data_IF_223848942951
#
_entry.id   IF_223848942951
#
_cell.length_a   1.000
_cell.length_b   1.000
_cell.length_c   1.000
_cell.angle_alpha   90.00
_cell.angle_beta   90.00
_cell.angle_gamma   90.00
#
_symmetry.space_group_name_H-M   'P 1'
#
loop_
_entity.id
_entity.type
_entity.pdbx_description
1 polymer ?
#
# COMPACT_ATOMS: atom_id res chain seq x y z
N UNK A 1 -12.59 -9.14 -0.55
CA UNK A 1 -11.32 -9.80 -1.19
C UNK A 1 -10.52 -10.25 0.17
N UNK A 2 -9.96 -10.88 0.44
CA UNK A 2 -8.74 -11.18 1.70
C UNK A 2 -7.64 -10.94 1.07
N UNK A 3 -7.00 -9.90 1.68
CA UNK A 3 -5.45 -10.09 0.87
C UNK A 3 -4.57 -10.20 2.19
N UNK A 4 -3.39 -11.15 1.39
CA UNK A 4 -2.21 -11.27 2.15
C UNK A 4 -0.92 -10.42 1.85
N UNK A 5 -0.56 -9.80 2.64
CA UNK A 5 0.78 -8.81 2.87
C UNK A 5 1.63 -8.80 3.78
N UNK A 6 2.73 -9.04 3.03
CA UNK A 6 4.11 -8.36 3.40
C UNK A 6 4.58 -6.97 3.42
N UNK A 7 4.37 -6.06 4.63
CA UNK A 7 5.09 -4.94 4.63
C UNK A 7 6.41 -4.96 4.82
N UNK A 8 7.24 -4.62 4.09
CA UNK A 8 9.33 -4.03 4.82
C UNK A 8 9.20 -2.59 4.76
N UNK A 9 10.23 -1.92 5.88
CA UNK A 9 10.40 -0.92 6.01
C UNK A 9 11.87 -0.93 5.08
N UNK A 10 12.39 -0.46 4.17
CA UNK A 10 13.60 -0.59 3.18
C UNK A 10 14.43 1.49 3.67
N UNK A 11 15.58 1.01 3.90
CA UNK A 11 16.92 1.89 3.54
C UNK A 11 16.42 2.82 2.00
N UNK A 12 16.18 1.74 1.08
CA UNK A 12 16.51 2.35 -0.21
C UNK A 12 14.89 1.36 -1.03
N UNK A 13 14.63 1.95 -2.02
CA UNK A 13 13.79 1.00 -3.17
C UNK A 13 14.48 0.86 -4.17
N UNK A 14 15.50 1.51 -4.35
CA UNK A 14 16.73 0.81 -5.53
C UNK A 14 16.50 -0.86 -5.62
N UNK A 15 17.26 -1.51 -4.49
CA UNK A 15 17.66 -2.90 -4.81
C UNK A 15 16.40 -3.50 -4.75
N UNK A 16 14.82 -3.36 -4.38
CA UNK A 16 13.71 -3.79 -4.53
C UNK A 16 13.11 -3.68 -5.76
N UNK A 17 13.27 -2.86 -6.11
CA UNK A 17 12.95 -2.22 -8.20
C UNK A 17 13.75 -3.07 -9.03
N UNK A 18 15.33 -3.20 -8.69
CA UNK A 18 16.06 -4.26 -9.37
C UNK A 18 15.86 -6.07 -8.83
N UNK A 19 15.01 -6.01 -8.11
CA UNK A 19 15.36 -7.57 -7.70
C UNK A 19 13.59 -7.93 -8.32
N UNK A 20 12.73 -6.80 -8.91
CA UNK A 20 11.75 -7.63 -10.18
C UNK A 20 12.36 -7.11 -11.19
N UNK A 21 13.06 -6.94 -11.57
CA UNK A 21 13.00 -6.87 -13.09
C UNK A 21 14.58 -7.94 -13.68
N UNK A 22 15.15 -7.86 -12.41
CA UNK A 22 16.07 -9.25 -12.35
C UNK A 22 15.75 -10.12 -12.54
N UNK A 23 14.19 -11.06 -11.29
CA UNK A 23 13.56 -12.15 -11.45
C UNK A 23 12.14 -11.71 -12.46
N UNK A 24 11.94 -10.89 -13.41
CA UNK A 24 11.05 -11.09 -14.96
C UNK A 24 9.62 -10.44 -14.53
N UNK A 25 9.49 -10.03 -13.25
CA UNK A 25 8.29 -9.43 -12.82
C UNK A 25 7.79 -7.71 -13.63
N UNK A 26 6.87 -7.90 -14.35
CA UNK A 26 6.19 -7.68 -15.26
C UNK A 26 5.74 -5.85 -14.59
N UNK A 27 6.46 -4.69 -14.88
CA UNK A 27 6.34 -3.46 -14.69
C UNK A 27 4.60 -3.02 -14.93
N UNK A 28 4.06 -2.80 -14.28
CA UNK A 28 2.55 -2.38 -14.13
C UNK A 28 2.15 -0.76 -14.07
N UNK A 29 2.81 0.18 -13.22
CA UNK A 29 2.53 1.50 -13.16
C UNK A 29 3.92 2.46 -12.50
N UNK A 30 3.97 3.83 -12.69
CA UNK A 30 4.38 4.66 -11.42
C UNK A 30 3.45 5.59 -11.37
N UNK A 31 3.27 6.27 -10.28
CA UNK A 31 2.31 6.87 -9.86
C UNK A 31 2.90 7.91 -8.44
N UNK A 32 2.60 9.10 -8.43
CA UNK A 32 2.65 10.00 -7.48
C UNK A 32 0.99 9.79 -7.17
N UNK A 33 0.93 9.45 -5.33
CA UNK A 33 -0.47 9.33 -4.80
C UNK A 33 -0.57 10.30 -3.74
N UNK A 34 -1.28 10.91 -3.15
CA UNK A 34 -1.67 11.57 -2.14
C UNK A 34 -2.52 10.26 -1.53
N UNK A 35 -2.26 9.62 -0.39
CA UNK A 35 -3.38 9.25 0.52
C UNK A 35 -3.59 9.28 1.86
N UNK A 36 -4.78 10.28 1.95
CA UNK A 36 -5.68 10.20 3.62
C UNK A 36 -6.17 9.11 3.81
N UNK A 37 -5.69 8.54 5.27
CA UNK A 37 -6.17 7.64 5.83
C UNK A 37 -6.94 7.96 7.00
N UNK A 38 -8.24 7.28 7.30
CA UNK A 38 -9.30 7.60 8.36
C UNK A 38 -9.14 6.23 9.35
N UNK A 39 -9.47 6.39 10.07
CA UNK A 39 -9.60 5.38 11.53
C UNK A 39 -11.34 5.54 12.07
N UNK A 40 -11.57 4.63 12.03
CA UNK A 40 -12.65 4.34 12.94
C UNK A 40 -12.66 4.60 14.49
N UNK A 41 -13.11 5.58 15.38
CA UNK A 41 -12.96 5.80 16.77
C UNK A 41 -13.21 4.75 17.55
N UNK A 42 -14.13 3.63 17.16
CA UNK A 42 -14.86 2.52 18.33
C UNK A 42 -13.96 1.51 18.16
N UNK A 43 -13.15 1.32 16.74
CA UNK A 43 -12.33 0.35 15.99
C UNK A 43 -11.37 0.08 14.75
N UNK A 44 -10.05 0.36 15.52
CA UNK A 44 -9.24 1.39 14.83
C UNK A 44 -8.61 0.22 13.85
N UNK A 45 -9.47 -1.17 13.15
CA UNK A 45 -8.72 -1.94 12.74
C UNK A 45 -9.73 -1.57 11.04
N UNK A 46 -10.68 -0.95 11.37
CA UNK A 46 -11.76 -0.41 10.23
C UNK A 46 -11.40 0.96 9.93
N UNK A 47 -10.65 0.84 8.63
CA UNK A 47 -9.89 2.11 7.58
C UNK A 47 -10.67 2.84 6.65
N UNK A 48 -10.79 3.85 6.33
CA UNK A 48 -11.24 4.41 5.55
C UNK A 48 -9.87 5.18 4.45
N UNK A 49 -9.72 4.82 3.16
CA UNK A 49 -8.50 5.40 2.41
C UNK A 49 -9.20 6.73 1.43
N UNK A 50 -9.29 7.64 1.36
CA UNK A 50 -9.49 8.29 0.24
C UNK A 50 -7.79 8.84 -0.98
N UNK A 51 -8.19 8.80 -1.78
CA UNK A 51 -6.09 8.19 -2.62
C UNK A 51 -6.37 9.13 -3.81
N UNK A 52 -5.64 9.71 -3.83
CA UNK A 52 -5.59 11.01 -5.08
C UNK A 52 -4.20 10.25 -5.92
N UNK A 53 -4.15 9.92 -7.21
CA UNK A 53 -3.40 9.41 -8.02
C UNK A 53 -2.92 9.86 -8.96
N UNK A 54 -1.93 10.61 -9.39
CA UNK A 54 -1.26 11.23 -10.49
C UNK A 54 -0.58 10.35 -11.66
N UNK A 55 -1.10 9.46 -12.65
CA UNK A 55 -0.22 8.61 -13.54
C UNK A 55 -0.04 9.32 -14.83
N UNK A 56 -0.08 10.68 -14.52
CA UNK A 56 0.76 11.11 -16.33
C UNK A 56 0.04 11.84 -17.03
N UNK A 57 -1.36 11.10 -16.83
CA UNK A 57 -2.72 11.26 -17.97
C UNK A 57 -3.83 11.79 -16.71
N UNK A 58 -3.81 12.57 -16.05
CA UNK A 58 -4.98 13.18 -14.96
C UNK A 58 -5.09 12.50 -13.40
N UNK A 59 -5.59 13.16 -12.68
CA UNK A 59 -5.38 12.38 -11.29
C UNK A 59 -7.08 11.60 -11.41
N UNK A 60 -6.93 10.52 -10.88
CA UNK A 60 -7.89 9.80 -10.23
C UNK A 60 -8.07 9.49 -9.03
N UNK A 61 -9.12 9.76 -8.53
CA UNK A 61 -9.28 9.63 -7.25
C UNK A 61 -10.66 8.31 -6.66
N UNK A 62 -9.63 7.76 -5.96
CA UNK A 62 -10.50 6.49 -5.06
C UNK A 62 -10.63 6.80 -3.63
N UNK A 63 -12.21 6.10 -3.28
CA UNK A 63 -12.37 5.92 -2.19
C UNK A 63 -12.49 4.28 -1.79
N UNK A 64 -12.51 3.72 -0.35
CA UNK A 64 -12.34 2.79 -0.26
C UNK A 64 -12.55 2.23 1.21
N UNK A 65 -12.81 1.45 1.77
CA UNK A 65 -12.92 0.76 3.00
C UNK A 65 -11.69 -0.27 3.25
N UNK A 66 -10.80 -0.71 4.54
CA UNK A 66 -10.18 -1.84 4.75
C UNK A 66 -10.48 -2.04 6.52
N UNK A 67 -10.15 -3.54 6.15
CA UNK A 67 -11.01 -3.62 7.68
C UNK A 67 -9.38 -5.02 8.18
N UNK A 68 -8.44 -4.30 8.80
CA UNK A 68 -7.24 -5.46 9.03
C UNK A 68 -7.81 -5.99 10.06
N UNK A 69 -7.86 -7.93 10.14
CA UNK A 69 -8.73 -8.56 10.52
C UNK A 69 -7.26 -8.92 11.27
N UNK A 70 -5.94 -9.56 11.22
CA UNK A 70 -5.15 -10.17 11.80
C UNK A 70 -3.75 -9.52 11.25
N UNK A 71 -2.92 -9.35 11.85
CA UNK A 71 -1.77 -9.24 11.78
C UNK A 71 -0.42 -8.30 12.60
N UNK A 72 0.90 -8.12 12.18
CA UNK A 72 2.14 -7.45 12.43
C UNK A 72 2.15 -6.57 11.93
N UNK A 73 3.51 -5.82 12.34
CA UNK A 73 3.43 -4.43 11.44
C UNK A 73 4.61 -5.35 9.83
N UNK A 74 4.72 -6.28 9.97
CA UNK A 74 5.19 -6.99 9.22
C UNK A 74 4.24 -7.68 7.84
N UNK A 75 3.38 -8.36 8.53
CA UNK A 75 2.39 -9.50 8.00
C UNK A 75 0.63 -8.68 8.48
N UNK A 76 0.58 -8.28 7.32
CA UNK A 76 -1.39 -8.57 7.33
C UNK A 76 -2.40 -9.48 6.50
N UNK A 77 -3.48 -9.71 7.47
CA UNK A 77 -4.53 -9.96 6.72
C UNK A 77 -5.61 -9.16 6.79
N UNK A 78 -6.15 -8.36 5.72
CA UNK A 78 -7.34 -7.50 5.68
C UNK A 78 -8.26 -8.21 4.51
N UNK A 79 -9.48 -7.59 4.76
CA UNK A 79 -10.85 -7.66 4.44
C UNK A 79 -10.79 -6.34 3.60
N UNK A 80 -10.54 -5.93 1.84
CA UNK A 80 -10.95 -4.92 0.98
C UNK A 80 -12.00 -4.57 0.71
N UNK A 81 -13.00 -3.84 0.77
CA UNK A 81 -14.28 -3.41 -0.14
C UNK A 81 -13.46 -2.95 -1.49
N UNK A 82 -14.45 -2.94 -2.71
CA UNK A 82 -14.60 -2.02 -3.64
C UNK A 82 -13.88 -0.45 -3.64
N UNK A 83 -13.27 -0.33 -4.28
CA UNK A 83 -13.06 0.97 -4.68
C UNK A 83 -13.38 1.79 -5.10
N UNK A 84 -14.25 2.98 -5.04
CA UNK A 84 -15.22 3.66 -5.66
C UNK A 84 -14.31 4.85 -6.08
N UNK A 85 -14.72 5.52 -7.53
CA UNK A 85 -14.35 5.92 -7.62
C UNK A 85 -15.08 7.81 -7.88
N UNK A 86 -14.52 8.65 -7.20
CA UNK A 86 -15.63 9.60 -6.56
C UNK A 86 -14.88 11.04 -7.48
N UNK A 87 -15.53 12.36 -7.64
CA UNK A 87 -14.91 13.10 -8.38
C UNK A 87 -13.85 14.10 -7.05
N UNK A 88 -12.59 14.74 -7.07
CA UNK A 88 -11.81 15.57 -6.20
C UNK A 88 -12.94 16.55 -5.60
N UNK A 89 -13.66 17.02 -6.26
CA UNK A 89 -14.76 18.49 -5.71
C UNK A 89 -15.64 17.51 -4.26
N UNK A 90 -15.95 16.23 -4.51
CA UNK A 90 -16.67 15.66 -3.10
C UNK A 90 -15.79 15.04 -2.58
N UNK A 91 -14.72 14.83 -2.45
CA UNK A 91 -13.68 15.13 -1.01
C UNK A 91 -14.22 15.48 0.35
N UNK A 92 -14.70 16.44 0.64
CA UNK A 92 -15.01 17.45 1.96
C UNK A 92 -16.91 16.54 1.72
N UNK A 93 -16.91 16.39 0.93
CA UNK A 93 -18.67 15.80 1.30
C UNK A 93 -18.47 14.26 2.08
N UNK A 94 -17.12 13.64 1.02
CA UNK A 94 -17.13 12.20 2.03
C UNK A 94 -16.92 12.32 3.44
N UNK A 95 -15.32 13.25 3.53
CA UNK A 95 -14.96 13.42 4.50
C UNK A 95 -15.75 13.78 5.69
N UNK A 96 -16.84 14.55 5.60
CA UNK A 96 -17.85 14.45 6.46
C UNK A 96 -19.08 13.91 6.71
N UNK A 97 -18.69 13.07 5.70
CA UNK A 97 -19.59 11.71 6.01
C UNK A 97 -19.22 10.84 7.13
N UNK A 98 -17.72 10.65 6.43
CA UNK A 98 -16.77 9.85 7.58
C UNK A 98 -17.04 10.24 8.84
N UNK A 99 -16.77 11.26 9.04
CA UNK A 99 -17.37 12.24 10.39
C UNK A 99 -18.62 11.90 11.10
N UNK A 100 -19.32 11.79 10.41
CA UNK A 100 -20.93 11.60 10.64
C UNK A 100 -20.73 10.06 11.26
N UNK A 101 -20.15 8.96 10.27
CA UNK A 101 -19.94 7.73 11.05
C UNK A 101 -18.80 7.40 12.15
N UNK A 102 -17.98 8.46 12.82
CA UNK A 102 -17.12 8.32 13.66
C UNK A 102 -16.14 7.76 13.39
N UNK A 103 -15.47 8.56 12.05
CA UNK A 103 -14.15 8.04 11.17
C UNK A 103 -13.32 9.41 11.78
N UNK A 104 -12.07 9.15 11.83
CA UNK A 104 -11.14 10.16 12.38
C UNK A 104 -9.63 10.54 11.42
N UNK A 105 -9.26 11.72 10.84
CA UNK A 105 -8.38 11.72 9.97
C UNK A 105 -7.17 11.62 10.53
N UNK A 106 -5.83 10.27 10.24
CA UNK A 106 -4.83 9.98 11.26
C UNK A 106 -4.02 10.29 10.46
N UNK A 107 -4.03 10.10 9.09
CA UNK A 107 -2.88 10.09 8.19
C UNK A 107 -2.92 10.92 6.65
N UNK A 108 -2.04 11.71 6.53
CA UNK A 108 -1.98 12.38 5.29
C UNK A 108 -0.50 12.16 4.50
N UNK A 109 -0.34 11.04 3.67
CA UNK A 109 0.80 10.99 2.96
C UNK A 109 0.80 11.05 1.32
N UNK A 110 2.38 11.44 0.91
CA UNK A 110 2.35 11.31 -0.34
C UNK A 110 3.68 10.64 -0.55
N UNK A 111 3.41 9.77 -1.77
CA UNK A 111 4.09 8.86 -1.98
C UNK A 111 4.79 8.93 -3.57
N UNK A 112 5.66 8.28 -4.07
CA UNK A 112 5.77 7.48 -5.28
C UNK A 112 5.89 6.38 -5.24
N UNK A 113 4.58 5.61 -6.24
CA UNK A 113 4.37 4.09 -6.14
C UNK A 113 4.40 3.52 -7.13
N UNK A 114 5.50 2.15 -7.44
CA UNK A 114 6.00 1.53 -8.41
C UNK A 114 5.15 0.55 -7.92
N UNK A 115 4.44 -0.09 -8.87
CA UNK A 115 4.19 -1.54 -9.25
C UNK A 115 4.49 -2.52 -10.03
N UNK A 116 4.64 -3.98 -9.63
CA UNK A 116 5.22 -5.10 -10.10
C UNK A 116 4.41 -6.16 -10.36
N UNK A 117 4.29 -6.78 -11.37
CA UNK A 117 3.84 -8.15 -11.05
C UNK A 117 3.97 -9.38 -11.72
N UNK A 118 3.88 -10.39 -11.03
CA UNK A 118 4.54 -11.97 -11.77
C UNK A 118 3.38 -12.85 -10.71
N UNK A 119 2.76 -13.84 -11.97
CA UNK A 119 2.35 -15.19 -11.12
C UNK A 119 1.50 -14.75 -9.71
N UNK A 120 0.25 -13.75 -9.94
CA UNK A 120 -0.38 -13.45 -8.61
C UNK A 120 0.53 -12.65 -7.95
N UNK A 121 1.75 -12.60 -7.82
CA UNK A 121 2.43 -11.95 -6.85
C UNK A 121 2.43 -10.06 -7.07
N UNK A 122 1.74 -9.59 -6.18
CA UNK A 122 1.92 -7.84 -6.84
C UNK A 122 3.08 -7.37 -5.66
N UNK A 123 4.32 -6.69 -6.12
CA UNK A 123 5.03 -6.26 -5.64
C UNK A 123 4.67 -4.14 -5.79
N UNK A 124 4.12 -3.57 -4.57
CA UNK A 124 3.87 -2.19 -3.76
C UNK A 124 4.80 -1.40 -3.49
N UNK A 125 5.81 -0.78 -4.40
CA UNK A 125 7.64 -0.16 -3.91
C UNK A 125 6.95 1.12 -3.46
N UNK A 126 6.89 1.59 -2.24
CA UNK A 126 6.31 2.87 -1.98
C UNK A 126 7.40 3.87 -1.62
N UNK A 127 8.09 5.04 -2.26
CA UNK A 127 8.90 6.36 -1.65
C UNK A 127 8.21 6.57 -1.37
N UNK A 128 7.68 6.95 0.33
CA UNK A 128 7.15 8.35 0.81
C UNK A 128 8.45 9.20 0.92
N UNK A 129 7.51 10.51 0.43
CA UNK A 129 7.86 12.04 0.78
C UNK A 129 7.49 12.74 2.15
N UNK A 130 6.56 12.10 2.43
CA UNK A 130 5.90 12.76 3.42
C UNK A 130 4.97 11.45 4.24
N UNK A 131 5.15 10.62 5.60
CA UNK A 131 6.45 10.91 6.09
C UNK A 131 7.69 10.39 5.24
N UNK A 132 8.93 10.95 5.44
CA UNK A 132 10.00 10.46 4.42
C UNK A 132 10.56 8.48 4.90
N UNK A 133 9.78 8.08 4.87
CA UNK A 133 9.95 6.32 4.92
C UNK A 133 10.25 5.74 3.60
N UNK A 134 10.46 4.77 3.18
CA UNK A 134 10.20 3.37 2.28
C UNK A 134 9.72 2.24 2.64
N UNK A 135 8.49 1.82 1.74
CA UNK A 135 7.75 0.66 2.23
C UNK A 135 7.74 -0.07 0.67
N UNK A 136 8.26 -1.31 1.17
CA UNK A 136 7.94 -2.38 0.37
C UNK A 136 6.61 -3.12 0.60
N UNK A 137 5.66 -3.64 -0.22
CA UNK A 137 4.17 -4.73 0.05
C UNK A 137 4.78 -5.25 -1.00
N UNK A 138 4.53 -6.49 -0.15
CA UNK A 138 4.69 -7.87 -0.92
C UNK A 138 3.05 -8.75 -0.74
N UNK A 139 2.35 -8.56 -2.13
CA UNK A 139 0.38 -8.89 -2.08
C UNK A 139 0.60 -9.96 -2.98
N UNK A 140 0.10 -11.45 -2.13
CA UNK A 140 -0.51 -12.35 -3.05
C UNK A 140 -1.15 -13.55 -2.22
N UNK A 141 -1.28 -14.42 -2.57
CA UNK A 141 -1.84 -15.58 -2.59
C UNK A 141 -0.46 -16.12 -0.92
N UNK A 142 -1.36 -16.38 0.01
CA UNK A 142 -0.21 -16.65 1.31
C UNK A 142 1.29 -17.37 0.99
N UNK A 143 0.89 -19.29 0.62
CA UNK A 143 1.64 -19.74 0.57
C UNK A 143 3.20 -18.90 -0.33
N UNK A 144 2.49 -18.28 -1.33
CA UNK A 144 3.37 -17.63 -2.45
C UNK A 144 4.05 -16.23 -1.78
N UNK A 145 3.49 -15.80 -1.13
CA UNK A 145 3.99 -14.10 -0.91
C UNK A 145 5.44 -14.76 0.64
N UNK A 146 4.42 -15.93 1.47
CA UNK A 146 5.77 -16.26 2.46
C UNK A 146 6.73 -16.49 1.85
N UNK A 147 7.03 -17.45 0.68
CA UNK A 147 8.28 -17.43 0.21
C UNK A 147 9.03 -16.84 -0.80
N UNK A 148 8.08 -15.48 -1.12
CA UNK A 148 9.23 -14.65 -1.83
C UNK A 148 9.73 -13.62 -0.95
N UNK A 149 8.93 -13.64 0.35
CA UNK A 149 9.14 -12.78 1.50
C UNK A 149 10.36 -13.54 2.17
N UNK A 150 10.43 -14.95 2.55
CA UNK A 150 11.82 -15.72 2.71
C UNK A 150 12.84 -15.74 1.81
N UNK A 151 13.11 -15.63 0.49
CA UNK A 151 13.99 -15.35 -0.50
C UNK A 151 14.68 -13.92 -0.07
N UNK A 152 13.66 -12.77 -0.25
CA UNK A 152 14.71 -11.98 0.03
C UNK A 152 14.89 -11.41 1.13
N UNK A 153 14.47 -11.69 2.21
CA UNK A 153 14.86 -12.15 3.81
C UNK A 153 16.31 -12.36 4.10
N UNK A 154 16.43 -13.62 3.31
CA UNK A 154 17.82 -14.65 3.59
C UNK A 154 18.64 -14.35 2.44
N UNK A 155 18.47 -13.45 1.48
CA UNK A 155 19.58 -12.78 0.23
C UNK A 155 20.35 -11.98 1.01
N UNK A 156 21.72 -12.06 0.74
CA UNK A 156 22.44 -10.92 1.72
C UNK A 156 22.32 -9.29 0.86
N UNK A 157 22.18 -9.43 -0.48
CA UNK A 157 22.01 -8.04 -1.35
C UNK A 157 20.84 -7.32 -0.79
N UNK A 158 19.60 -7.93 -0.39
CA UNK A 158 18.46 -6.97 -0.09
C UNK A 158 18.33 -7.05 1.50
N UNK A 159 19.25 -8.29 2.57
CA UNK A 159 18.45 -7.96 3.95
C UNK A 159 19.06 -7.31 4.11
N UNK A 160 20.45 -6.29 3.87
CA UNK A 160 20.87 -5.23 4.40
C UNK A 160 20.18 -3.95 4.12
N UNK A 161 19.07 -4.26 3.17
CA UNK A 161 18.09 -2.84 3.03
C UNK A 161 16.86 -3.17 3.58
N UNK A 162 16.94 -3.71 4.24
CA UNK A 162 15.51 -4.02 5.24
C UNK A 162 15.78 -3.51 6.70
N UNK A 163 14.77 -2.40 6.54
CA UNK A 163 15.19 -1.60 8.43
C UNK A 163 14.61 -2.43 9.48
N UNK A 164 15.72 -2.39 10.23
CA UNK A 164 15.56 -3.42 11.86
C UNK A 164 14.42 -2.85 12.48
#
# INVERSE_FOLDING_TARGET
MIEYEYSIRAKSVQPFIDYCQQNEYRFVSKSKENRQVFENIENRKIISRITITDNGKGNVCLFDFKNNCTGSDTFKVAKESQALQINIEDIEIVKNMLTTIRFEQVADNLRTRYVYEKDGIKFEIDEYVRPKMNVIGIEGKKEIVDKVYQEIKENANYAEYIEK
#
